data_IF_935427933668
#
_entry.id   IF_935427933668
#
_cell.length_a   1.000
_cell.length_b   1.000
_cell.length_c   1.000
_cell.angle_alpha   90.00
_cell.angle_beta   90.00
_cell.angle_gamma   90.00
#
_symmetry.space_group_name_H-M   'P 1'
#
loop_
_entity.id
_entity.type
_entity.pdbx_description
1 polymer ?
#
# COMPACT_ATOMS: atom_id res chain seq x y z
N UNK A 1 15.40 -14.42 -3.47
CA UNK A 1 15.39 -14.17 -1.90
C UNK A 1 14.83 -13.07 -1.80
N UNK A 2 14.51 -12.98 -0.90
CA UNK A 2 13.89 -11.61 -0.52
C UNK A 2 12.18 -11.21 -0.35
N UNK A 3 11.76 -12.46 -1.64
CA UNK A 3 10.12 -11.88 -1.89
C UNK A 3 9.23 -12.44 -0.28
N UNK A 4 9.51 -12.63 1.03
CA UNK A 4 9.41 -13.36 2.14
C UNK A 4 9.90 -12.43 2.82
N UNK A 5 10.52 -11.11 2.78
CA UNK A 5 10.67 -10.49 3.53
C UNK A 5 9.70 -10.03 5.00
N UNK A 6 10.18 -9.39 6.10
CA UNK A 6 9.13 -9.37 6.92
C UNK A 6 9.53 -7.80 7.85
N UNK A 7 8.66 -7.25 7.69
CA UNK A 7 8.77 -5.27 8.10
C UNK A 7 7.71 -4.88 8.81
N UNK A 8 7.87 -4.06 9.82
CA UNK A 8 7.06 -3.07 10.42
C UNK A 8 6.74 -2.04 9.65
N UNK A 9 7.43 -2.01 9.09
CA UNK A 9 7.45 -0.29 8.30
C UNK A 9 7.46 -0.97 6.62
N UNK A 10 6.24 -0.25 6.11
CA UNK A 10 5.59 -0.39 4.37
C UNK A 10 5.81 0.55 3.84
N UNK A 11 6.13 0.69 2.36
CA UNK A 11 5.65 2.19 1.27
C UNK A 11 5.30 1.70 0.58
N UNK A 12 4.03 1.98 0.48
CA UNK A 12 3.69 1.61 -1.37
C UNK A 12 3.33 2.81 -2.44
N UNK A 13 3.28 2.13 -3.58
CA UNK A 13 3.19 3.47 -4.80
C UNK A 13 2.04 2.76 -5.38
N UNK A 14 1.02 2.81 -5.55
CA UNK A 14 -0.29 2.26 -6.53
C UNK A 14 -0.45 3.38 -7.64
N UNK A 15 -0.21 3.33 -8.85
CA UNK A 15 -0.55 4.03 -10.04
C UNK A 15 -1.71 3.35 -10.48
N UNK A 16 -2.28 4.73 -11.11
CA UNK A 16 -3.93 4.53 -11.44
C UNK A 16 -4.89 3.32 -10.37
N UNK A 17 -5.05 4.37 -9.36
CA UNK A 17 -5.94 3.40 -7.86
C UNK A 17 -7.40 3.15 -8.12
N UNK A 18 -7.78 4.44 -9.13
CA UNK A 18 -9.09 4.36 -8.99
C UNK A 18 -9.18 2.91 -10.53
N UNK A 19 -8.76 3.12 -11.26
CA UNK A 19 -8.19 2.12 -12.71
C UNK A 19 -8.64 0.62 -11.82
N UNK A 20 -7.88 -0.09 -10.74
CA UNK A 20 -7.43 -0.59 -10.07
C UNK A 20 -8.73 -0.70 -8.81
N UNK A 21 -9.57 -0.07 -9.15
CA UNK A 21 -10.45 0.00 -8.08
C UNK A 21 -10.70 0.35 -6.53
N UNK A 22 -9.05 1.16 -6.38
CA UNK A 22 -8.93 1.43 -5.27
C UNK A 22 -8.80 2.65 -5.06
N UNK A 23 -9.75 3.20 -4.16
CA UNK A 23 -10.18 4.50 -3.88
C UNK A 23 -9.74 4.72 -2.33
N UNK A 24 -9.59 5.86 -1.94
CA UNK A 24 -8.64 5.94 -0.20
C UNK A 24 -9.66 4.82 0.38
N UNK A 25 -10.80 4.78 0.73
CA UNK A 25 -11.65 4.30 1.37
C UNK A 25 -11.16 2.94 1.35
N UNK A 26 -11.29 2.30 0.26
CA UNK A 26 -10.95 0.82 -0.20
C UNK A 26 -10.09 0.72 0.29
N UNK A 27 -8.69 1.40 0.00
CA UNK A 27 -7.54 1.37 0.42
C UNK A 27 -7.49 1.21 1.74
N UNK A 28 -7.91 2.03 2.76
CA UNK A 28 -8.08 2.28 4.17
C UNK A 28 -8.50 0.85 4.45
N UNK A 29 -8.94 0.21 4.05
CA UNK A 29 -10.24 -1.05 4.46
C UNK A 29 -9.29 -2.13 4.69
N UNK A 30 -8.44 -2.21 3.44
CA UNK A 30 -7.40 -3.34 3.70
C UNK A 30 -6.58 -3.26 4.63
N UNK A 31 -6.06 -1.89 4.62
CA UNK A 31 -4.79 -1.37 5.39
C UNK A 31 -5.25 -2.04 7.03
N UNK A 32 -6.57 -1.44 7.35
CA UNK A 32 -7.43 -1.68 8.53
C UNK A 32 -7.33 -3.52 8.90
N UNK A 33 -7.05 -4.67 7.83
CA UNK A 33 -6.78 -5.61 7.87
C UNK A 33 -5.29 -5.97 8.78
N UNK A 34 -4.84 -4.90 9.09
CA UNK A 34 -3.23 -5.32 9.55
C UNK A 34 -2.96 -4.96 10.55
N UNK A 35 -3.83 -4.48 11.20
CA UNK A 35 -3.99 -3.44 12.36
C UNK A 35 -2.77 -2.40 12.86
N UNK A 36 -2.89 -1.90 11.49
CA UNK A 36 -1.53 -1.10 11.65
C UNK A 36 -2.02 0.03 13.07
N UNK A 37 -1.03 0.46 13.83
CA UNK A 37 -0.46 1.39 14.79
C UNK A 37 -0.89 2.90 13.69
N UNK A 38 -0.38 3.00 12.80
CA UNK A 38 -0.50 4.24 12.13
C UNK A 38 0.05 4.00 10.55
N UNK A 39 -1.05 4.84 9.78
CA UNK A 39 -0.83 4.87 8.29
C UNK A 39 -1.23 6.26 7.58
N UNK A 40 -0.90 6.64 6.40
CA UNK A 40 -1.00 7.87 5.81
C UNK A 40 -1.13 7.29 4.27
N UNK A 41 -2.11 8.28 3.73
CA UNK A 41 -2.12 8.35 2.29
C UNK A 41 -1.98 9.76 1.54
N UNK A 42 -1.19 9.14 0.35
CA UNK A 42 -0.90 11.08 0.08
C UNK A 42 -1.21 10.62 -1.36
N UNK A 43 -2.10 11.30 -2.52
CA UNK A 43 -2.20 11.60 -4.07
C UNK A 43 -1.29 12.77 -4.61
N UNK A 44 -0.68 12.04 -6.07
CA UNK A 44 0.01 12.09 -6.33
C UNK A 44 -0.31 12.41 -7.99
N UNK A 45 -0.09 13.38 -8.85
CA UNK A 45 -0.43 13.57 -10.21
C UNK A 45 1.17 13.91 -10.43
N UNK A 46 2.00 12.54 -11.41
CA UNK A 46 2.65 13.00 -12.34
C UNK A 46 2.53 14.13 -13.56
N UNK A 47 3.61 14.83 -13.91
CA UNK A 47 3.82 15.50 -14.97
C UNK A 47 3.39 15.21 -16.53
N UNK A 48 3.21 13.34 -16.55
CA UNK A 48 2.94 12.91 -17.56
C UNK A 48 1.03 12.53 -17.11
N UNK A 49 0.71 12.86 -16.23
CA UNK A 49 -1.34 12.98 -15.72
C UNK A 49 -1.08 11.51 -15.22
N UNK A 50 -0.24 10.90 -14.97
CA UNK A 50 -0.50 9.66 -14.14
C UNK A 50 -0.70 9.78 -12.57
N UNK A 51 -2.06 9.24 -12.09
CA UNK A 51 -2.64 9.29 -10.93
C UNK A 51 -1.57 8.59 -9.97
N UNK A 52 -0.79 8.96 -8.84
CA UNK A 52 -0.17 7.86 -8.19
C UNK A 52 -0.70 8.17 -6.69
N UNK A 53 -0.87 7.01 -5.26
CA UNK A 53 -1.55 7.10 -4.37
C UNK A 53 -0.23 6.07 -3.78
N UNK A 54 0.53 6.92 -2.41
CA UNK A 54 1.67 6.79 -2.11
C UNK A 54 1.14 6.10 -0.66
N UNK A 55 1.35 4.81 -0.27
CA UNK A 55 0.84 4.47 1.37
C UNK A 55 2.07 4.25 2.16
N UNK A 56 2.09 4.88 3.55
CA UNK A 56 2.87 4.64 4.57
C UNK A 56 1.99 4.10 5.45
N UNK A 57 2.89 2.68 6.12
CA UNK A 57 2.19 1.54 6.90
C UNK A 57 3.09 1.56 8.04
N UNK A 58 2.62 1.50 9.29
CA UNK A 58 3.53 1.33 10.22
C UNK A 58 2.67 0.16 11.04
N UNK A 59 2.71 -1.01 11.12
CA UNK A 59 2.56 -2.11 11.72
C UNK A 59 3.30 -2.45 13.32
N UNK A 60 2.53 -2.62 14.27
CA UNK A 60 2.81 -3.00 15.64
C UNK A 60 3.66 -5.00 15.45
N UNK A 61 3.08 -5.29 14.57
CA UNK A 61 3.64 -6.97 14.27
C UNK A 61 4.14 -6.83 12.53
N UNK A 62 5.78 -7.54 12.71
CA UNK A 62 6.22 -7.95 11.62
C UNK A 62 4.73 -8.39 10.45
N UNK A 63 5.02 -7.30 9.14
CA UNK A 63 4.00 -8.06 8.35
C UNK A 63 4.77 -8.76 6.84
N UNK A 64 4.41 -9.88 6.31
CA UNK A 64 5.34 -10.47 4.98
C UNK A 64 5.38 -9.40 3.95
N UNK A 65 6.46 -9.31 2.88
CA UNK A 65 5.76 -8.92 1.68
C UNK A 65 5.18 -9.67 1.07
N UNK A 66 5.25 -10.89 1.05
CA UNK A 66 4.04 -11.73 0.12
C UNK A 66 2.47 -11.54 0.80
N UNK A 67 2.06 -10.88 2.02
CA UNK A 67 0.86 -10.70 2.20
C UNK A 67 0.56 -9.40 1.80
N UNK A 68 1.29 -8.26 2.00
CA UNK A 68 1.15 -7.10 1.27
C UNK A 68 1.22 -7.72 -0.17
N UNK A 69 1.48 -7.75 -1.01
CA UNK A 69 1.33 -8.06 -2.43
C UNK A 69 0.05 -8.89 -2.71
N UNK A 70 -0.25 -9.55 -2.03
CA UNK A 70 -1.38 -10.67 -1.85
C UNK A 70 -2.71 -9.51 -1.96
N UNK A 71 -2.55 -8.82 -0.68
CA UNK A 71 -3.46 -7.38 -0.86
C UNK A 71 -3.66 -6.13 -1.39
N UNK A 72 -2.26 -5.84 -2.38
CA UNK A 72 -2.15 -4.85 -3.36
C UNK A 72 -1.41 -5.38 -4.56
N UNK A 73 -1.93 -6.36 -5.04
CA UNK A 73 -1.11 -6.70 -6.17
C UNK A 73 -0.86 -5.87 -7.25
N UNK A 74 -1.31 -4.62 -7.47
CA UNK A 74 -0.75 -3.74 -8.33
C UNK A 74 0.48 -3.15 -7.60
N UNK A 75 0.35 -3.08 -6.31
CA UNK A 75 1.21 -1.75 -6.04
C UNK A 75 2.66 -2.43 -5.94
N UNK A 76 3.41 -0.73 -6.33
CA UNK A 76 4.85 -1.34 -6.10
C UNK A 76 5.21 -0.99 -4.49
N UNK A 77 5.92 -2.02 -4.08
CA UNK A 77 6.86 -1.92 -2.39
C UNK A 77 7.93 -1.88 -2.54
#
# INVERSE_FOLDING_TARGET
>A
MGNNSQARKWMLTINNPLEAGLDHDSIRDILLCFSPSYYCMADEIATTGTHHTHIFMFSPSPVRFSTIKARFPTAHI
#
